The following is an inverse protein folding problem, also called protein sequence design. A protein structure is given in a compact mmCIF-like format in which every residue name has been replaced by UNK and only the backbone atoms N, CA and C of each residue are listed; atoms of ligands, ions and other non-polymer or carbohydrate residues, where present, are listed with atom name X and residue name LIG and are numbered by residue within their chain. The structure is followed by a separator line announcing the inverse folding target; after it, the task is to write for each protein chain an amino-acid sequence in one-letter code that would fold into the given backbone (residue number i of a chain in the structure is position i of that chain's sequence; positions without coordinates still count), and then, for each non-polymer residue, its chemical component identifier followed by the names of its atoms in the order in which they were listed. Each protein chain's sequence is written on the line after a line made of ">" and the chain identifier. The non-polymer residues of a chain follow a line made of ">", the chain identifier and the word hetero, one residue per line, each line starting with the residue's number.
data_IF_500711634207
#
_entry.id   IF_500711634207
#
_cell.length_a   1.000
_cell.length_b   1.000
_cell.length_c   1.000
_cell.angle_alpha   90.00
_cell.angle_beta   90.00
_cell.angle_gamma   90.00
#
_symmetry.space_group_name_H-M   'P 1'
#
loop_
_entity.id
_entity.type
_entity.pdbx_description
1 polymer ?
#
# COMPACT_ATOMS: atom_id res chain seq x y z
N UNK A 1 -9.02 11.81 -16.01
CA UNK A 1 -8.24 11.20 -16.60
C UNK A 1 -8.46 9.63 -17.45
N UNK A 2 -8.80 9.39 -18.09
CA UNK A 2 -9.10 8.05 -18.74
C UNK A 2 -8.69 6.44 -18.15
N UNK A 3 -9.48 5.68 -17.16
CA UNK A 3 -9.15 5.01 -16.63
C UNK A 3 -8.23 3.75 -17.07
N UNK A 4 -7.40 3.89 -18.49
CA UNK A 4 -6.23 3.01 -19.24
C UNK A 4 -4.88 3.80 -18.50
N UNK A 5 -5.19 5.13 -18.73
CA UNK A 5 -4.27 6.43 -18.34
C UNK A 5 -3.27 6.27 -17.06
N UNK A 6 -4.98 5.81 -16.07
CA UNK A 6 -4.73 5.90 -14.56
C UNK A 6 -3.50 4.65 -14.30
N UNK A 7 -4.10 3.58 -14.86
CA UNK A 7 -3.54 2.14 -14.82
C UNK A 7 -1.78 1.73 -15.40
N UNK A 8 -1.98 2.15 -16.52
CA UNK A 8 -0.44 2.04 -17.17
C UNK A 8 0.80 2.75 -16.52
N UNK A 9 0.63 4.42 -16.41
CA UNK A 9 2.23 4.83 -15.90
C UNK A 9 2.25 4.54 -14.64
N UNK A 10 1.19 3.62 -13.61
CA UNK A 10 1.69 3.69 -12.69
C UNK A 10 2.81 2.78 -12.01
N UNK A 11 3.83 3.21 -11.07
CA UNK A 11 5.00 3.08 -11.08
C UNK A 11 5.32 3.01 -9.30
N UNK A 12 5.91 2.24 -8.98
CA UNK A 12 6.88 2.18 -7.70
C UNK A 12 7.95 2.96 -8.07
N UNK A 13 7.49 4.33 -7.08
CA UNK A 13 8.22 5.28 -6.58
C UNK A 13 9.52 4.93 -5.23
N UNK A 14 10.27 5.15 -5.59
CA UNK A 14 11.21 4.83 -4.70
C UNK A 14 12.32 6.32 -4.32
N UNK A 15 11.95 7.38 -5.06
CA UNK A 15 12.77 8.62 -5.07
C UNK A 15 11.78 9.57 -4.65
N UNK A 16 11.36 10.72 -3.54
CA UNK A 16 10.90 11.77 -3.15
C UNK A 16 11.71 13.30 -2.85
N UNK A 17 11.04 13.80 -3.01
CA UNK A 17 11.09 15.19 -3.00
C UNK A 17 11.00 15.46 -1.04
N UNK A 18 12.19 16.17 -0.41
CA UNK A 18 12.09 15.72 1.20
C UNK A 18 11.16 16.99 1.52
N UNK A 19 10.93 16.87 2.87
CA UNK A 19 10.08 17.75 3.22
C UNK A 19 8.96 18.58 2.61
N UNK A 20 8.08 17.96 2.01
CA UNK A 20 6.89 18.15 1.54
C UNK A 20 6.25 17.26 1.98
N UNK A 21 4.98 18.23 2.58
CA UNK A 21 3.90 17.60 3.44
C UNK A 21 2.45 17.14 2.10
N UNK A 22 2.18 16.02 2.88
CA UNK A 22 0.58 15.71 1.69
C UNK A 22 -0.88 16.23 2.38
N UNK A 23 -1.41 17.50 2.15
CA UNK A 23 -2.28 17.75 2.45
C UNK A 23 -3.47 16.89 2.85
N UNK A 24 -4.15 17.31 3.84
CA UNK A 24 -5.18 16.04 4.81
C UNK A 24 -6.12 15.48 4.28
N UNK A 25 -6.79 16.66 3.10
CA UNK A 25 -8.04 16.39 2.21
C UNK A 25 -7.47 15.18 1.30
N UNK A 26 -6.64 15.45 0.91
CA UNK A 26 -5.73 14.66 -0.37
C UNK A 26 -5.46 13.28 0.09
N UNK A 27 -4.61 12.74 2.09
CA UNK A 27 -4.54 11.91 2.59
C UNK A 27 -6.27 10.74 2.66
N UNK A 28 -6.91 11.63 3.23
CA UNK A 28 -8.21 11.37 2.82
C UNK A 28 -8.93 10.83 2.02
N UNK A 29 -9.10 11.41 1.07
CA UNK A 29 -9.84 11.09 -0.35
C UNK A 29 -8.91 9.84 -0.85
N UNK A 30 -7.41 9.57 -0.55
CA UNK A 30 -6.42 8.51 -1.19
C UNK A 30 -7.01 7.22 -0.17
N UNK A 31 -7.18 7.51 1.08
CA UNK A 31 -7.71 6.14 2.23
C UNK A 31 -9.58 5.61 1.33
N UNK A 32 -10.37 7.03 1.47
CA UNK A 32 -11.91 6.47 0.94
C UNK A 32 -11.76 5.92 -0.34
N UNK A 33 -10.76 6.06 -1.25
CA UNK A 33 -10.56 5.23 -2.67
C UNK A 33 -10.18 4.08 -2.08
N UNK A 34 -9.25 3.93 -1.58
CA UNK A 34 -8.60 2.45 -1.02
C UNK A 34 -10.15 1.58 -0.12
N UNK A 35 -11.20 2.31 0.25
CA UNK A 35 -12.06 1.49 0.74
C UNK A 35 -13.47 1.53 -0.13
N UNK A 36 -12.97 1.22 -1.22
CA UNK A 36 -13.93 1.40 -2.30
C UNK A 36 -13.79 -0.20 -3.05
N UNK A 37 -12.23 -0.87 -2.21
CA UNK A 37 -12.12 -1.85 -3.02
C UNK A 37 -13.46 -3.25 -2.56
N UNK A 38 -12.98 -4.29 -3.38
CA UNK A 38 -14.44 -4.65 -3.35
C UNK A 38 -13.52 -6.24 -2.05
N UNK A 39 -14.45 -6.52 -1.02
CA UNK A 39 -14.12 -7.80 -0.35
C UNK A 39 -15.18 -8.74 -0.20
N UNK A 40 -14.51 -9.89 0.17
CA UNK A 40 -15.53 -11.22 -0.03
C UNK A 40 -16.74 -10.68 1.29
N UNK A 41 -17.94 -11.23 0.58
CA UNK A 41 -19.25 -10.62 1.30
C UNK A 41 -19.49 -9.50 1.83
N UNK A 42 -18.54 -8.35 1.47
CA UNK A 42 -18.29 -7.27 1.68
C UNK A 42 -17.87 -6.67 3.35
N UNK A 43 -17.04 -7.48 3.57
CA UNK A 43 -16.58 -7.75 5.29
C UNK A 43 -15.51 -6.61 5.30
N UNK A 44 -15.19 -5.70 4.65
CA UNK A 44 -14.31 -5.10 4.42
C UNK A 44 -13.19 -5.21 5.38
N UNK A 45 -12.25 -5.64 5.33
CA UNK A 45 -11.20 -6.23 6.95
C UNK A 45 -10.45 -5.53 7.09
N UNK A 46 -9.90 -4.49 6.24
CA UNK A 46 -9.20 -3.48 6.44
C UNK A 46 -9.06 -2.47 6.86
N UNK A 47 -7.49 -2.09 7.70
CA UNK A 47 -7.74 -1.14 8.68
C UNK A 47 -6.10 -0.36 7.81
N UNK A 48 -5.96 1.17 8.43
CA UNK A 48 -4.92 1.72 7.94
C UNK A 48 -4.76 2.57 8.96
N UNK A 49 -3.04 2.51 9.00
CA UNK A 49 -2.42 3.32 9.95
C UNK A 49 -1.86 4.37 8.95
N UNK A 50 -1.90 5.62 9.50
CA UNK A 50 -1.06 6.43 8.78
C UNK A 50 -0.03 7.40 9.50
N UNK A 51 1.33 7.24 9.25
CA UNK A 51 2.42 7.95 9.65
C UNK A 51 2.98 9.10 8.83
N UNK A 52 2.44 10.01 9.60
CA UNK A 52 2.87 11.19 9.20
C UNK A 52 4.01 12.06 10.12
N UNK A 53 4.57 11.73 11.12
CA UNK A 53 5.05 11.73 12.22
C UNK A 53 6.75 11.33 11.60
N UNK A 54 7.12 11.90 11.40
CA UNK A 54 8.99 11.58 10.40
C UNK A 54 9.82 11.16 11.85
N UNK A 55 9.67 10.84 12.71
CA UNK A 55 10.72 11.09 13.65
C UNK A 55 10.25 9.33 14.15
N UNK A 56 8.94 8.58 13.62
CA UNK A 56 8.92 7.64 13.34
C UNK A 56 9.38 6.88 12.35
N UNK A 57 9.77 7.08 11.50
CA UNK A 57 10.42 6.86 9.93
C UNK A 57 11.78 5.89 10.39
N UNK A 58 12.88 6.15 11.51
CA UNK A 58 13.93 5.30 11.64
C UNK A 58 13.16 4.14 11.71
N UNK A 59 12.15 3.84 12.88
CA UNK A 59 12.15 2.81 13.43
C UNK A 59 11.21 1.73 12.56
N UNK A 60 10.36 2.42 11.84
CA UNK A 60 9.87 1.64 10.84
C UNK A 60 11.02 1.15 9.53
N UNK A 61 11.74 1.93 8.68
CA UNK A 61 12.97 1.72 8.12
C UNK A 61 13.84 -0.08 8.76
N UNK A 62 14.15 0.17 10.43
CA UNK A 62 14.61 -0.78 10.76
C UNK A 62 13.24 -1.90 11.26
N UNK A 63 12.16 -2.26 11.11
CA UNK A 63 11.44 -3.32 11.05
C UNK A 63 10.89 -3.68 9.68
N UNK A 64 11.21 -2.45 8.44
CA UNK A 64 11.37 -2.95 7.05
C UNK A 64 12.67 -2.33 5.60
N UNK A 65 13.62 -3.00 5.99
CA UNK A 65 14.91 -2.60 5.68
C UNK A 65 14.95 -2.35 4.09
N UNK A 66 13.88 -3.05 3.32
CA UNK A 66 13.88 -2.36 2.04
C UNK A 66 13.26 -1.18 1.49
N UNK A 67 13.01 -0.06 2.79
CA UNK A 67 11.85 0.72 2.45
C UNK A 67 12.80 2.05 3.18
N UNK A 68 14.05 2.16 2.78
CA UNK A 68 14.98 2.96 3.17
C UNK A 68 14.66 4.51 2.76
N UNK A 69 13.85 4.63 1.72
CA UNK A 69 13.87 5.79 0.94
C UNK A 69 12.04 6.53 1.78
N UNK A 70 12.08 5.91 2.60
CA UNK A 70 10.61 6.45 3.61
C UNK A 70 11.51 7.68 3.62
N UNK A 71 12.36 7.53 4.21
CA UNK A 71 13.12 9.15 5.38
C UNK A 71 12.77 10.17 4.41
N UNK A 72 13.32 10.00 3.33
CA UNK A 72 12.45 11.06 2.03
C UNK A 72 11.25 11.55 1.91
N UNK A 73 10.47 10.53 2.02
CA UNK A 73 8.69 10.90 1.49
C UNK A 73 8.20 11.51 2.71
N UNK A 74 7.10 11.38 2.07
CA UNK A 74 6.36 12.77 3.08
C UNK A 74 5.24 11.53 3.99
N UNK A 75 4.81 10.44 3.95
CA UNK A 75 3.90 9.45 4.70
C UNK A 75 4.17 8.13 4.39
N UNK A 76 3.82 7.40 5.42
CA UNK A 76 3.57 6.16 5.03
C UNK A 76 2.56 5.43 5.52
N UNK A 77 1.44 4.56 5.29
CA UNK A 77 0.19 3.46 5.45
C UNK A 77 0.78 2.20 5.30
N UNK A 78 0.55 1.83 6.85
CA UNK A 78 0.41 0.41 6.84
C UNK A 78 -0.81 0.14 6.72
N UNK A 79 -1.46 -1.01 5.96
CA UNK A 79 -2.28 -1.72 5.80
C UNK A 79 -2.02 -2.69 6.40
N UNK A 80 -3.47 -3.17 7.17
CA UNK A 80 -3.76 -4.00 8.19
C UNK A 80 -5.09 -5.02 7.41
N UNK A 81 -5.14 -5.95 7.87
CA UNK A 81 -6.22 -7.02 7.96
C UNK A 81 -6.99 -7.10 9.30
N UNK A 82 -7.93 -7.01 10.02
CA UNK A 82 -9.06 -7.29 10.65
C UNK A 82 -9.37 -8.97 10.62
N UNK A 83 -8.92 -9.88 11.44
CA UNK A 83 -9.38 -11.17 11.51
C UNK A 83 -10.71 -11.97 11.81
N UNK A 84 -11.14 -10.47 12.64
CA UNK A 84 -12.59 -10.97 13.42
C UNK A 84 -13.52 -10.42 12.17
N UNK A 85 -13.15 -9.79 11.27
CA UNK A 85 -14.07 -8.67 10.41
C UNK A 85 -13.71 -9.80 8.71
N UNK A 86 -13.05 -10.72 8.68
CA UNK A 86 -12.72 -11.83 7.48
C UNK A 86 -13.87 -12.51 6.65
N UNK A 87 -14.18 -12.65 5.54
CA UNK A 87 -15.29 -13.85 5.80
C UNK A 87 -15.22 -15.31 5.59
N UNK A 88 -13.83 -15.79 5.62
CA UNK A 88 -12.87 -16.75 6.05
C UNK A 88 -11.99 -16.67 5.88
N UNK A 89 -11.03 -17.66 7.37
CA UNK A 89 -9.74 -17.74 7.27
C UNK A 89 -8.87 -17.28 6.81
N UNK A 90 -7.80 -16.42 6.46
CA UNK A 90 -6.67 -16.32 5.21
C UNK A 90 -7.26 -14.66 3.86
N UNK A 91 -8.94 -14.56 3.87
CA UNK A 91 -9.41 -14.03 3.01
C UNK A 91 -9.02 -12.25 3.59
N UNK A 92 -8.46 -12.24 4.20
CA UNK A 92 -8.49 -10.77 4.27
C UNK A 92 -7.20 -10.13 3.96
N UNK A 93 -5.97 -11.30 3.81
CA UNK A 93 -5.41 -10.73 2.55
C UNK A 93 -5.64 -10.78 1.53
N UNK A 94 -6.43 -10.75 1.06
CA UNK A 94 -6.73 -10.58 -0.84
C UNK A 94 -7.19 -9.33 -0.72
N UNK A 95 -8.41 -9.20 0.39
CA UNK A 95 -9.31 -8.28 0.39
C UNK A 95 -8.21 -6.92 1.00
N UNK A 96 -7.40 -6.77 1.92
CA UNK A 96 -6.34 -5.93 1.94
C UNK A 96 -5.38 -5.92 0.61
N UNK A 97 -4.98 -6.72 0.03
CA UNK A 97 -4.01 -6.09 -1.76
C UNK A 97 -5.25 -5.54 -2.54
N UNK A 98 -6.06 -5.74 -2.45
CA UNK A 98 -7.06 -4.95 -3.11
C UNK A 98 -7.16 -4.17 -2.85
N UNK A 99 -7.64 -3.32 -1.83
CA UNK A 99 -7.56 -2.16 -1.15
C UNK A 99 -6.38 -1.73 -1.12
N UNK A 100 -4.90 -2.33 -0.87
CA UNK A 100 -4.16 -1.60 -1.29
C UNK A 100 -3.60 -1.16 -2.68
N UNK A 101 -3.83 -2.07 -4.10
CA UNK A 101 -4.11 -1.48 -5.39
C UNK A 101 -4.75 -0.77 -5.23
N UNK A 102 -6.25 0.19 -4.91
CA UNK A 102 -6.70 0.82 -5.12
C UNK A 102 -6.05 2.45 -3.96
N UNK A 103 -5.27 2.07 -3.13
CA UNK A 103 -4.41 3.48 -2.48
C UNK A 103 -3.29 3.64 -3.38
N UNK A 104 -3.08 2.67 -4.11
CA UNK A 104 -1.64 3.24 -5.12
C UNK A 104 -1.92 3.79 -6.41
N UNK A 105 -3.13 3.36 -6.43
CA UNK A 105 -3.91 3.92 -8.02
C UNK A 105 -4.55 5.59 -7.72
N UNK A 106 -5.11 5.66 -6.09
CA UNK A 106 -5.62 6.86 -6.09
C UNK A 106 -4.27 7.91 -5.58
N UNK A 107 -3.14 7.35 -4.73
CA UNK A 107 -1.59 8.41 -4.96
C UNK A 107 -1.26 8.91 -6.12
N UNK A 108 -1.30 8.02 -7.79
CA UNK A 108 -1.08 8.52 -8.91
C UNK A 108 -1.81 9.30 -9.52
N UNK A 109 -3.32 9.16 -9.53
CA UNK A 109 -4.18 10.21 -9.89
C UNK A 109 -4.07 11.65 -9.04
N UNK A 110 -3.52 11.63 -7.84
CA UNK A 110 -3.04 12.53 -7.13
C UNK A 110 -1.41 12.67 -7.99
N UNK A 111 -1.05 12.59 -9.26
CA UNK A 111 0.35 12.79 -9.04
C UNK A 111 1.36 12.26 -7.90
N UNK A 112 1.05 11.87 -7.00
CA UNK A 112 1.54 11.57 -5.81
C UNK A 112 2.32 10.11 -6.36
N UNK A 113 3.97 9.52 -5.66
CA UNK A 113 4.37 8.59 -5.99
C UNK A 113 4.15 7.70 -4.82
N UNK A 114 3.69 6.22 -5.11
CA UNK A 114 3.96 5.33 -3.73
C UNK A 114 4.69 4.50 -4.15
N UNK A 115 4.74 3.43 -3.07
CA UNK A 115 5.52 2.17 -3.20
C UNK A 115 5.22 0.98 -2.06
N UNK A 116 4.89 0.25 -2.57
CA UNK A 116 4.20 -1.07 -1.87
C UNK A 116 5.63 -2.04 -1.16
N UNK A 117 5.79 -2.03 -0.08
CA UNK A 117 6.74 -2.32 0.75
C UNK A 117 6.24 -4.03 1.44
N UNK A 118 5.77 -4.79 0.67
CA UNK A 118 5.32 -5.98 1.99
C UNK A 118 6.23 -6.63 3.27
N UNK A 119 5.13 -6.66 4.45
CA UNK A 119 5.07 -7.01 5.60
C UNK A 119 4.82 -8.70 5.59
N UNK A 120 3.42 -9.14 5.31
CA UNK A 120 3.24 -10.19 4.92
C UNK A 120 3.39 -10.90 3.70
N UNK A 121 4.01 -12.03 3.71
CA UNK A 121 4.10 -13.01 4.69
C UNK A 121 5.44 -13.43 5.48
N UNK A 122 6.53 -12.06 5.83
CA UNK A 122 7.81 -12.38 6.58
C UNK A 122 7.26 -12.56 8.03
N UNK A 123 7.21 -13.37 8.94
CA UNK A 123 7.28 -13.30 9.84
C UNK A 123 7.95 -12.38 10.93
N UNK A 124 9.17 -12.59 10.74
CA UNK A 124 9.20 -11.59 11.53
C UNK A 124 9.27 -10.09 11.11
N UNK A 125 9.11 -9.94 10.47
CA UNK A 125 8.32 -8.45 9.85
C UNK A 125 7.01 -8.12 10.54
N UNK A 126 6.62 -9.19 10.14
CA UNK A 126 5.16 -8.54 11.14
C UNK A 126 5.16 -8.78 12.44
N UNK A 127 6.26 -9.27 13.43
CA UNK A 127 6.18 -9.10 14.38
C UNK A 127 6.68 -7.86 14.80
N UNK A 128 7.47 -7.34 13.98
CA UNK A 128 8.28 -5.98 14.09
C UNK A 128 7.40 -5.23 14.33
N UNK A 129 6.12 -4.72 13.31
CA UNK A 129 5.22 -3.72 12.91
C UNK A 129 3.88 -4.14 13.87
N UNK A 130 3.75 -5.75 13.96
CA UNK A 130 3.00 -5.62 15.16
C UNK A 130 3.25 -4.98 16.86
N UNK A 131 4.59 -5.18 17.10
CA UNK A 131 5.32 -4.44 18.46
C UNK A 131 5.56 -2.93 18.15
N UNK A 132 5.58 -2.34 17.22
CA UNK A 132 6.00 -1.22 16.73
C UNK A 132 4.74 -0.30 16.99
N UNK A 133 3.63 -1.12 16.55
CA UNK A 133 2.06 -0.21 16.16
C UNK A 133 1.64 -0.05 17.68
N UNK A 134 1.88 -1.21 18.26
CA UNK A 134 0.68 -1.95 19.49
C UNK A 134 -0.35 -3.05 19.04
N UNK A 135 -0.16 -3.92 17.68
CA UNK A 135 -1.82 -4.12 17.19
C UNK A 135 -1.88 -5.84 17.84
N UNK A 136 -3.46 -4.90 18.00
CA UNK A 136 -3.90 -5.96 18.75
C UNK A 136 -3.85 -7.53 18.38
N UNK A 137 -4.47 -8.42 18.91
CA UNK A 137 -3.99 -10.32 18.24
C UNK A 137 -4.50 -10.10 17.08
N UNK A 138 -5.94 -9.58 16.68
CA UNK A 138 -6.51 -9.63 15.59
C UNK A 138 -6.10 -8.76 14.15
N UNK A 139 -5.90 -7.89 14.81
CA UNK A 139 -4.86 -6.83 13.50
C UNK A 139 -3.66 -7.43 13.04
N UNK A 140 -3.82 -7.74 11.50
CA UNK A 140 -2.81 -8.37 10.81
C UNK A 140 -2.21 -7.23 9.64
N UNK A 141 -0.76 -7.25 10.04
CA UNK A 141 -0.15 -6.11 8.52
C UNK A 141 0.03 -7.03 7.62
N UNK A 142 -0.32 -6.08 6.76
CA UNK A 142 -0.49 -6.82 5.24
C UNK A 142 1.40 -5.89 4.59
N UNK A 143 1.26 -4.90 4.42
CA UNK A 143 2.10 -4.25 3.53
C UNK A 143 2.18 -2.62 4.45
N UNK A 144 3.27 -1.94 3.90
CA UNK A 144 3.54 -0.85 3.86
C UNK A 144 3.81 0.02 2.80
N UNK A 145 2.75 1.27 2.50
CA UNK A 145 2.89 1.58 1.42
C UNK A 145 3.09 3.01 1.88
N UNK A 146 4.37 3.49 1.08
CA UNK A 146 5.53 4.72 1.59
C UNK A 146 4.75 6.05 -0.03
N UNK A 147 4.66 6.71 0.40
CA UNK A 147 4.29 7.62 -0.21
C UNK A 147 4.56 9.34 -0.57
N UNK A 148 4.79 10.01 -1.58
CA UNK A 148 5.11 11.27 -1.42
C UNK A 148 5.11 11.91 -3.43
N UNK A 149 6.02 13.12 -2.81
CA UNK A 149 5.84 13.62 -4.29
C UNK A 149 7.34 12.89 -4.86
N UNK A 150 6.79 12.79 -5.96
CA UNK A 150 8.12 12.16 -7.00
C UNK A 150 9.66 12.71 -6.90
N UNK A 151 10.81 12.71 -7.19
CA UNK A 151 11.78 13.18 -7.44
C UNK A 151 12.11 13.41 -9.02
N UNK A 152 11.40 12.51 -9.42
CA UNK A 152 11.93 12.11 -10.86
C UNK A 152 10.60 11.82 -11.58
N UNK A 153 10.59 11.44 -12.90
CA UNK A 153 9.29 11.32 -13.44
C UNK A 153 9.61 9.38 -13.44
N UNK A 154 8.14 8.64 -13.36
CA UNK A 154 8.45 7.11 -13.13
C UNK A 154 8.92 6.73 -14.76
N UNK A 155 9.83 5.46 -14.35
CA UNK A 155 9.86 5.13 -15.89
C UNK A 155 8.73 5.02 -16.37
N UNK A 156 9.09 4.84 -17.89
CA UNK A 156 8.16 4.23 -19.11
C UNK A 156 7.24 2.23 -18.57
N UNK A 157 6.53 2.50 -19.15
CA UNK A 157 5.63 1.45 -18.66
C UNK A 157 6.35 -0.03 -19.71
N UNK A 158 6.78 -1.03 -18.84
CA UNK A 158 6.90 -2.44 -19.69
C UNK A 158 5.77 -2.85 -20.34
N UNK A 159 6.12 -3.19 -21.39
CA UNK A 159 4.86 -4.69 -22.15
C UNK A 159 5.06 -5.97 -21.13
N UNK A 160 3.58 -6.14 -20.38
CA UNK A 160 3.68 -6.99 -19.45
C UNK A 160 2.09 -8.26 -20.11
N UNK A 161 2.41 -7.92 -21.19
CA UNK A 161 1.34 -9.07 -21.78
C UNK A 161 1.74 -9.75 -22.28
N UNK A 162 1.41 -11.71 -21.80
CA UNK A 162 2.28 -13.04 -21.94
C UNK A 162 0.90 -13.61 -22.44
N UNK A 163 0.71 -13.55 -23.43
CA UNK A 163 -0.19 -14.83 -24.09
C UNK A 163 -0.48 -16.07 -23.01
N UNK A 164 1.06 -16.73 -23.17
CA UNK A 164 1.30 -17.82 -22.94
C UNK A 164 0.71 -17.85 -21.27
N UNK A 165 0.19 -16.86 -20.58
CA UNK A 165 -0.14 -16.74 -19.17
C UNK A 165 -1.84 -17.14 -19.14
N UNK A 166 -2.61 -16.94 -20.37
CA UNK A 166 -3.62 -17.28 -20.81
C UNK A 166 -4.03 -18.66 -21.34
N UNK A 167 -4.84 -19.11 -20.48
CA UNK A 167 -5.53 -20.68 -20.78
C UNK A 167 -7.16 -20.35 -20.90
N UNK A 168 -7.63 -21.11 -22.29
CA UNK A 168 -8.99 -21.03 -22.22
C UNK A 168 -9.69 -22.21 -22.05
N UNK A 169 -10.47 -21.89 -21.53
CA UNK A 169 -11.21 -23.27 -20.78
C UNK A 169 -11.02 -24.20 -19.77
N UNK A 170 -9.57 -24.46 -20.07
CA UNK A 170 -8.75 -25.41 -19.30
C UNK A 170 -7.65 -25.16 -19.21
N UNK A 171 -6.59 -25.39 -18.07
CA UNK A 171 -4.86 -24.87 -18.03
C UNK A 171 -4.00 -25.97 -19.00
#
# INVERSE_FOLDING_TARGET
>A
MDFREGLRPRRSVRQYIPNRDIPADDIRDILETAMLAPSGRNKQPWEFIVVNDKSKFPEITQAQPYCRFLEEASLAVIVCGNTEEEMAPGAWMVDCAAATENLLLACHAKKLGSCWCGIYPDKERMENFIRLFNLPPHIKPLSLVVIGYPAAEPRQPEDRFKQQKIHMNSW
#
